data_IF_803693092414
#
_entry.id   IF_803693092414
#
_cell.length_a   1.000
_cell.length_b   1.000
_cell.length_c   1.000
_cell.angle_alpha   90.00
_cell.angle_beta   90.00
_cell.angle_gamma   90.00
#
_symmetry.space_group_name_H-M   'P 1'
#
loop_
_entity.id
_entity.type
_entity.pdbx_description
1 polymer ?
#
# COMPACT_ATOMS: atom_id res chain seq x y z
N UNK A 1 -4.25 -5.40 11.26
CA UNK A 1 -3.72 -5.57 12.39
C UNK A 1 -1.94 -5.13 11.98
N UNK A 2 -1.54 -3.82 12.27
CA UNK A 2 -0.14 -3.85 11.91
C UNK A 2 0.77 -5.10 12.34
N UNK A 3 0.92 -5.43 11.75
CA UNK A 3 2.48 -6.06 12.23
C UNK A 3 3.48 -5.47 12.01
N UNK A 4 4.38 -5.34 13.54
CA UNK A 4 5.72 -5.24 13.93
C UNK A 4 7.25 -6.43 13.21
N UNK A 5 7.57 -6.11 12.35
CA UNK A 5 8.59 -7.21 12.12
C UNK A 5 10.12 -6.29 13.17
N UNK A 6 10.35 -7.21 14.66
CA UNK A 6 11.49 -6.56 15.05
C UNK A 6 12.85 -7.83 14.80
N UNK A 7 14.14 -6.64 14.73
CA UNK A 7 15.20 -7.47 14.40
C UNK A 7 16.10 -7.54 15.71
N UNK A 8 15.74 -6.82 16.55
CA UNK A 8 16.76 -6.79 18.09
C UNK A 8 17.55 -7.91 19.06
N UNK A 9 16.54 -9.51 18.37
CA UNK A 9 17.00 -10.42 19.06
C UNK A 9 16.07 -10.42 20.87
N UNK A 10 15.26 -9.63 21.00
CA UNK A 10 14.60 -9.81 22.44
C UNK A 10 13.17 -9.68 21.59
N UNK A 11 12.55 -10.87 21.60
CA UNK A 11 11.42 -11.61 21.27
C UNK A 11 10.59 -10.27 22.84
N UNK A 12 9.68 -9.53 21.99
CA UNK A 12 8.41 -8.94 22.72
C UNK A 12 8.04 -9.83 23.47
N UNK A 13 7.19 -10.14 25.03
CA UNK A 13 6.33 -11.02 25.56
C UNK A 13 5.08 -11.51 25.02
N UNK A 14 4.57 -10.29 23.88
CA UNK A 14 3.56 -10.60 23.29
C UNK A 14 3.38 -9.64 22.04
N UNK A 15 3.69 -10.63 20.69
CA UNK A 15 4.05 -10.27 19.32
C UNK A 15 2.37 -9.19 19.11
N UNK A 16 1.52 -9.35 19.74
CA UNK A 16 0.09 -8.90 19.18
C UNK A 16 0.04 -7.54 20.11
N UNK A 17 -0.66 -6.65 19.83
CA UNK A 17 -0.64 -5.25 20.58
C UNK A 17 -1.47 -4.65 19.89
N UNK A 18 -2.88 -4.97 20.86
CA UNK A 18 -4.49 -4.29 20.61
C UNK A 18 -4.80 -2.79 20.90
N UNK A 19 -4.80 -2.21 19.87
CA UNK A 19 -5.09 -0.64 19.98
C UNK A 19 -6.48 -0.11 20.05
N UNK A 20 -7.51 0.16 20.85
CA UNK A 20 -8.93 0.27 20.76
C UNK A 20 -8.46 1.94 20.42
N UNK A 21 -9.74 2.18 19.98
CA UNK A 21 -10.17 3.67 18.68
C UNK A 21 -10.84 3.93 19.83
N UNK A 22 -11.29 5.35 20.31
CA UNK A 22 -12.70 5.54 21.01
C UNK A 22 -13.61 6.69 20.10
N UNK A 23 -14.94 6.56 19.76
CA UNK A 23 -15.40 7.29 18.84
C UNK A 23 -15.24 6.46 17.42
N UNK A 24 -15.87 7.56 16.63
CA UNK A 24 -15.98 6.88 15.00
C UNK A 24 -14.78 7.67 14.33
N UNK A 25 -14.13 6.50 13.94
CA UNK A 25 -13.14 6.65 13.31
C UNK A 25 -12.17 6.15 11.91
N UNK A 26 -12.15 6.55 10.56
CA UNK A 26 -11.80 5.38 9.45
C UNK A 26 -10.79 5.23 9.47
N UNK A 27 -10.16 4.34 8.60
CA UNK A 27 -9.24 3.28 8.23
C UNK A 27 -7.97 3.97 8.37
N UNK A 28 -7.68 5.47 7.81
CA UNK A 28 -6.60 6.52 8.06
C UNK A 28 -6.16 6.64 9.26
N UNK A 29 -7.44 6.96 10.25
CA UNK A 29 -6.84 7.20 11.83
C UNK A 29 -6.57 6.23 12.55
N UNK A 30 -7.22 5.10 12.10
CA UNK A 30 -6.81 3.53 12.67
C UNK A 30 -5.01 3.08 12.08
N UNK A 31 -4.56 3.41 10.56
CA UNK A 31 -3.34 3.34 10.72
C UNK A 31 -2.39 4.26 10.75
N UNK A 32 -2.72 5.41 10.87
CA UNK A 32 -1.62 6.36 11.67
C UNK A 32 -1.78 6.59 13.06
N UNK A 33 -2.42 5.76 13.81
CA UNK A 33 -2.49 5.45 15.19
C UNK A 33 -1.31 4.43 15.28
N UNK A 34 -1.57 3.16 13.93
CA UNK A 34 -0.55 2.20 14.28
C UNK A 34 0.81 2.23 13.79
N UNK A 35 0.76 3.01 13.53
CA UNK A 35 2.02 3.60 12.49
C UNK A 35 2.60 4.73 14.15
N UNK A 36 2.32 5.10 14.87
CA UNK A 36 2.52 6.53 15.69
C UNK A 36 3.25 5.15 17.04
N UNK A 37 2.19 3.90 16.81
CA UNK A 37 2.54 3.11 18.09
C UNK A 37 3.87 2.10 18.15
N UNK A 38 4.06 2.05 16.76
CA UNK A 38 4.77 0.63 15.90
C UNK A 38 6.37 1.37 16.45
N UNK A 39 7.48 0.11 17.23
CA UNK A 39 8.53 0.09 17.47
C UNK A 39 9.56 -0.15 16.49
N UNK A 40 9.03 -1.36 15.78
CA UNK A 40 10.20 -2.13 14.49
C UNK A 40 10.59 -0.68 13.62
N UNK A 41 11.55 -0.74 13.31
CA UNK A 41 12.28 -0.21 12.15
C UNK A 41 11.71 -0.43 10.79
N UNK A 42 11.11 -1.25 10.50
CA UNK A 42 10.23 -1.75 9.28
C UNK A 42 8.85 -1.70 9.51
N UNK A 43 8.11 -1.18 8.75
CA UNK A 43 6.64 -0.87 8.60
C UNK A 43 6.13 -1.66 7.64
N UNK A 44 4.87 -2.35 7.79
CA UNK A 44 3.93 -2.78 7.11
C UNK A 44 2.86 -2.56 7.04
N UNK A 45 1.84 -2.30 6.00
CA UNK A 45 0.18 -2.58 6.44
C UNK A 45 -0.24 -3.81 6.18
N UNK A 46 -1.58 -4.06 6.91
CA UNK A 46 -2.31 -5.81 6.75
C UNK A 46 -3.61 -5.04 6.91
N UNK A 47 -4.34 -5.06 6.03
CA UNK A 47 -5.84 -5.08 5.81
C UNK A 47 -6.26 -6.00 6.92
N UNK A 48 -7.78 -6.19 7.29
CA UNK A 48 -8.50 -6.89 8.44
C UNK A 48 -8.97 -7.57 7.56
N UNK A 49 -8.98 -7.85 5.87
CA UNK A 49 -9.70 -8.53 4.99
C UNK A 49 -8.57 -9.53 4.24
N UNK A 50 -7.52 -9.05 4.50
CA UNK A 50 -6.33 -9.87 3.67
C UNK A 50 -5.52 -10.83 4.50
N UNK A 51 -4.71 -11.45 3.24
CA UNK A 51 -3.72 -12.72 3.70
C UNK A 51 -2.80 -12.63 2.59
N UNK A 52 -1.85 -12.54 4.30
CA UNK A 52 -0.07 -12.78 3.63
C UNK A 52 -0.15 -14.37 3.44
N UNK A 53 0.97 -14.50 2.31
CA UNK A 53 2.06 -15.72 2.23
C UNK A 53 2.76 -15.60 3.23
N UNK A 54 3.29 -17.07 4.26
CA UNK A 54 3.71 -17.15 5.26
C UNK A 54 5.23 -17.17 4.74
N UNK A 55 5.76 -16.10 4.07
CA UNK A 55 7.11 -16.12 3.53
C UNK A 55 7.21 -14.59 3.24
N UNK A 56 6.38 -14.08 3.39
CA UNK A 56 5.99 -12.96 2.48
C UNK A 56 7.17 -11.43 3.33
N UNK A 57 7.33 -10.94 4.69
CA UNK A 57 8.14 -10.74 5.61
C UNK A 57 10.02 -11.43 5.16
N UNK A 58 9.49 -12.77 5.61
CA UNK A 58 11.11 -12.84 5.31
C UNK A 58 11.67 -12.66 3.69
N UNK A 59 11.14 -12.50 2.67
CA UNK A 59 11.28 -12.45 1.14
C UNK A 59 11.30 -11.36 0.99
N UNK A 60 10.44 -10.10 1.48
CA UNK A 60 10.62 -9.15 1.25
C UNK A 60 11.39 -7.79 1.84
N UNK A 61 11.95 -8.62 3.42
CA UNK A 61 12.76 -8.07 4.01
C UNK A 61 14.16 -7.68 3.45
N UNK A 62 14.22 -9.71 3.22
CA UNK A 62 15.67 -9.71 2.37
C UNK A 62 15.75 -8.99 0.91
N UNK A 63 14.64 -9.09 0.12
CA UNK A 63 14.68 -7.80 -1.00
C UNK A 63 15.29 -6.71 -0.72
N UNK A 64 14.73 -6.14 0.22
CA UNK A 64 14.89 -4.59 0.68
C UNK A 64 16.33 -4.28 1.02
N UNK A 65 16.82 -5.08 1.91
CA UNK A 65 18.46 -5.58 2.20
C UNK A 65 19.23 -5.52 1.29
N UNK A 66 18.89 -6.35 0.23
CA UNK A 66 20.00 -6.07 -0.91
C UNK A 66 19.92 -5.25 -1.71
N UNK A 67 18.74 -4.87 -2.13
CA UNK A 67 18.36 -3.29 -3.08
C UNK A 67 18.67 -2.32 -2.20
N UNK A 68 19.06 -2.04 -0.77
CA UNK A 68 18.62 -1.10 0.41
C UNK A 68 17.70 -0.04 -0.02
N UNK A 69 16.25 -0.64 -0.86
CA UNK A 69 15.27 0.15 -0.76
C UNK A 69 14.72 0.97 0.44
N UNK A 70 14.02 1.94 0.44
CA UNK A 70 13.76 2.66 1.57
C UNK A 70 11.75 2.32 1.48
N UNK A 71 11.20 1.81 0.44
CA UNK A 71 9.84 1.38 0.17
C UNK A 71 9.85 0.11 -1.23
N UNK A 72 9.58 -0.83 -0.51
CA UNK A 72 9.16 -1.88 -1.51
C UNK A 72 7.58 -2.26 -1.60
N UNK A 73 7.51 -2.81 -2.15
CA UNK A 73 5.82 -3.36 -2.54
C UNK A 73 6.21 -4.84 -3.54
N UNK A 74 4.83 -5.85 -3.38
CA UNK A 74 5.08 -6.97 -4.13
C UNK A 74 3.84 -7.31 -4.87
N UNK A 75 3.90 -8.22 -6.02
CA UNK A 75 3.08 -8.62 -6.66
C UNK A 75 1.53 -9.36 -5.90
N UNK A 76 0.39 -9.67 -5.89
CA UNK A 76 -0.48 -10.14 -5.14
C UNK A 76 -1.95 -11.10 -6.29
N UNK A 77 -2.43 -12.10 -5.45
CA UNK A 77 -3.41 -12.57 -6.26
C UNK A 77 -4.59 -11.85 -6.06
N UNK A 78 -5.90 -12.50 -6.73
CA UNK A 78 -6.98 -11.67 -6.24
C UNK A 78 -7.82 -12.73 -5.47
N UNK A 79 -8.41 -13.08 -3.99
CA UNK A 79 -9.15 -13.88 -3.63
C UNK A 79 -10.65 -13.99 -3.53
N UNK A 80 -11.31 -14.70 -3.42
CA UNK A 80 -12.65 -14.99 -2.78
C UNK A 80 -12.70 -14.37 -1.41
N UNK A 81 -14.33 -14.57 -1.49
CA UNK A 81 -14.40 -14.15 0.52
C UNK A 81 -14.20 -15.26 1.43
N UNK A 82 -13.97 -16.55 0.98
CA UNK A 82 -13.02 -17.91 1.80
C UNK A 82 -12.03 -17.02 2.24
N UNK A 83 -11.24 -16.63 1.20
CA UNK A 83 -9.60 -15.80 1.06
C UNK A 83 -9.13 -17.08 0.15
N UNK A 84 -9.49 -17.87 -0.73
CA UNK A 84 -8.90 -18.69 -1.73
C UNK A 84 -8.48 -17.76 -3.23
N UNK A 85 -7.52 -18.01 -3.25
CA UNK A 85 -6.47 -17.42 -4.53
C UNK A 85 -7.68 -17.79 -5.74
N UNK A 86 -8.02 -16.52 -6.64
CA UNK A 86 -8.15 -17.30 -8.21
C UNK A 86 -7.47 -17.54 -8.90
N UNK A 87 -6.12 -17.74 -8.75
CA UNK A 87 -5.26 -18.05 -9.86
C UNK A 87 -4.91 -16.50 -10.76
N UNK A 88 -5.77 -15.56 -10.78
CA UNK A 88 -5.44 -14.09 -11.09
C UNK A 88 -4.16 -13.11 -10.34
N UNK A 89 -2.91 -13.31 -10.56
CA UNK A 89 -1.97 -12.96 -10.18
C UNK A 89 -1.55 -11.27 -10.93
N UNK A 90 -1.53 -10.13 -10.20
CA UNK A 90 -1.09 -9.14 -10.38
C UNK A 90 0.38 -8.86 -10.16
N UNK A 91 1.05 -8.93 -11.70
CA UNK A 91 2.54 -8.61 -11.79
C UNK A 91 2.91 -7.33 -11.02
N UNK A 92 4.30 -6.71 -10.72
CA UNK A 92 4.48 -5.41 -10.58
C UNK A 92 5.87 -5.43 -11.15
N UNK A 93 5.78 -3.80 -11.59
CA UNK A 93 7.24 -3.80 -12.22
C UNK A 93 8.23 -3.80 -11.32
N UNK A 94 9.72 -3.79 -11.88
CA UNK A 94 10.99 -3.94 -10.61
C UNK A 94 10.99 -2.40 -9.93
N UNK A 95 10.22 -1.12 -10.69
CA UNK A 95 10.59 -0.30 -9.57
C UNK A 95 9.72 0.68 -10.04
N UNK A 96 8.72 2.09 -9.48
CA UNK A 96 7.83 3.10 -9.75
C UNK A 96 8.28 3.96 -9.33
N UNK A 97 8.90 5.00 -9.62
CA UNK A 97 9.02 6.09 -9.89
C UNK A 97 7.75 7.36 -9.54
N UNK A 98 8.09 8.67 -8.77
CA UNK A 98 6.81 9.51 -8.59
C UNK A 98 5.65 9.53 -10.03
N UNK A 99 6.72 9.98 -11.31
CA UNK A 99 5.23 10.11 -12.73
C UNK A 99 4.77 8.88 -13.20
N UNK A 100 5.83 7.71 -12.86
CA UNK A 100 5.06 5.96 -13.26
C UNK A 100 3.64 5.55 -12.06
N UNK A 101 4.01 6.16 -11.15
CA UNK A 101 3.27 5.93 -9.70
C UNK A 101 1.82 7.01 -10.13
N UNK A 102 1.46 8.06 -10.38
CA UNK A 102 0.59 8.70 -10.73
C UNK A 102 0.06 8.25 -12.12
N UNK A 103 0.81 7.20 -12.83
CA UNK A 103 -0.29 6.54 -14.01
C UNK A 103 -0.35 5.21 -13.75
N UNK A 104 0.02 4.83 -12.22
CA UNK A 104 -0.30 3.28 -12.03
C UNK A 104 -0.53 3.10 -10.18
N UNK A 105 -1.57 2.60 -9.83
CA UNK A 105 -2.08 2.53 -8.54
C UNK A 105 -2.04 0.71 -8.65
N UNK A 106 -1.01 0.71 -9.38
CA UNK A 106 -1.09 -0.91 -8.59
C UNK A 106 -0.14 -1.30 -7.00
N UNK A 107 0.80 -0.53 -6.13
CA UNK A 107 1.19 -0.59 -5.26
C UNK A 107 -0.32 -0.36 -4.12
N UNK A 108 -0.13 -1.67 -3.51
CA UNK A 108 -1.63 -1.62 -2.48
C UNK A 108 -1.05 -1.56 -1.30
N UNK A 109 -1.63 -1.37 -0.46
CA UNK A 109 -1.68 -1.14 0.63
C UNK A 109 -1.16 -2.24 1.78
N UNK A 110 -1.75 -3.69 1.55
CA UNK A 110 -1.58 -4.83 2.23
C UNK A 110 -0.09 -5.49 1.70
N UNK A 111 0.49 -4.71 0.24
CA UNK A 111 1.71 -5.33 -0.62
C UNK A 111 3.09 -4.48 0.53
N UNK A 112 3.17 -3.10 0.87
CA UNK A 112 4.24 -2.61 0.87
C UNK A 112 4.82 -3.09 2.49
N UNK A 113 6.48 -2.71 2.56
CA UNK A 113 6.81 -2.90 3.41
C UNK A 113 8.24 -1.32 3.32
N UNK A 114 8.11 -0.92 4.43
CA UNK A 114 9.33 0.50 4.37
C UNK A 114 10.19 0.51 5.37
N UNK A 115 11.15 0.85 4.89
CA UNK A 115 12.22 1.42 5.99
C UNK A 115 12.59 2.28 7.05
N UNK A 116 11.51 2.59 8.03
CA UNK A 116 11.86 4.12 8.60
C UNK A 116 12.66 4.44 9.42
N UNK A 117 14.40 3.59 9.38
CA UNK A 117 15.03 4.05 9.25
C UNK A 117 15.91 5.42 7.94
N UNK A 118 15.26 4.96 6.71
CA UNK A 118 15.67 5.65 5.87
C UNK A 118 14.70 6.69 4.97
N UNK A 119 13.10 6.13 5.65
CA UNK A 119 11.73 7.32 5.72
C UNK A 119 11.63 8.50 6.15
N UNK A 120 12.04 8.05 8.07
CA UNK A 120 11.42 8.25 8.94
C UNK A 120 9.47 8.26 9.29
N UNK A 121 9.61 8.52 10.03
CA UNK A 121 8.06 7.77 10.73
C UNK A 121 7.02 8.63 9.75
N UNK A 122 7.17 10.19 10.46
CA UNK A 122 6.19 10.92 9.88
C UNK A 122 5.94 10.98 8.30
N UNK A 123 6.34 10.33 7.86
CA UNK A 123 6.77 10.26 5.87
C UNK A 123 5.93 9.11 5.61
N UNK A 124 5.52 8.17 6.39
CA UNK A 124 3.79 7.18 6.04
C UNK A 124 3.09 7.91 6.97
N UNK A 125 2.45 8.65 7.14
CA UNK A 125 1.79 9.15 7.97
C UNK A 125 1.01 9.50 6.42
N UNK A 126 -0.27 8.58 6.41
CA UNK A 126 -1.32 8.78 5.63
C UNK A 126 -2.29 10.30 5.78
N UNK A 127 -2.68 10.94 4.91
CA UNK A 127 -3.27 12.30 5.45
C UNK A 127 -4.90 11.89 5.26
N UNK A 128 -5.47 12.81 6.25
CA UNK A 128 -7.42 12.75 6.24
C UNK A 128 -7.63 12.72 5.03
N UNK A 129 -8.00 12.16 3.91
CA UNK A 129 -8.64 12.11 3.10
C UNK A 129 -9.01 10.79 2.34
N UNK A 130 -10.11 10.54 1.14
CA UNK A 130 -10.16 9.51 0.22
C UNK A 130 -9.04 9.05 -0.11
N UNK A 131 -8.69 7.62 -0.22
CA UNK A 131 -7.56 7.11 -1.06
C UNK A 131 -6.17 7.66 -0.02
N UNK A 132 -6.51 7.51 0.93
CA UNK A 132 -5.30 7.96 1.91
C UNK A 132 -3.84 7.21 1.87
N UNK A 133 -3.73 6.08 1.68
CA UNK A 133 -2.78 5.16 0.97
C UNK A 133 -1.99 6.00 -0.10
N UNK A 134 -2.77 5.99 -1.47
CA UNK A 134 -2.68 6.46 -2.70
C UNK A 134 -1.88 7.83 -2.71
N UNK A 135 -2.72 8.68 -1.84
CA UNK A 135 -1.57 9.91 -1.53
C UNK A 135 -0.47 9.56 -0.65
N UNK A 136 -0.47 8.86 0.25
CA UNK A 136 0.78 8.79 1.24
C UNK A 136 2.00 8.28 -0.14
N UNK A 137 1.88 6.91 -0.42
CA UNK A 137 2.58 6.91 -2.02
C UNK A 137 3.18 7.94 -2.71
N UNK A 138 2.35 8.77 -3.08
CA UNK A 138 2.62 9.82 -3.74
C UNK A 138 3.78 11.04 -3.28
N UNK A 139 3.00 11.18 -2.13
CA UNK A 139 4.29 11.96 -1.39
C UNK A 139 4.93 11.83 -0.79
N UNK A 140 5.45 10.58 -0.40
CA UNK A 140 6.91 9.48 -0.44
C UNK A 140 7.71 9.82 -1.97
N UNK A 141 6.64 9.40 -2.84
CA UNK A 141 8.04 8.97 -4.26
C UNK A 141 8.49 10.59 -4.79
N UNK A 142 7.34 11.54 -5.06
CA UNK A 142 7.41 12.89 -4.97
C UNK A 142 8.86 13.78 -3.88
N UNK A 143 8.87 13.15 -2.95
CA UNK A 143 9.89 13.25 -2.06
C UNK A 143 11.47 13.11 -2.78
N UNK A 144 11.63 12.24 -3.72
CA UNK A 144 12.31 11.56 -4.41
C UNK A 144 12.86 10.11 -4.06
N UNK A 145 12.03 9.65 -2.86
CA UNK A 145 12.12 8.31 -2.83
C UNK A 145 11.59 7.43 -4.34
N UNK A 146 12.30 6.19 -4.86
CA UNK A 146 11.93 5.19 -5.60
C UNK A 146 10.94 3.94 -4.87
N UNK A 147 9.96 3.41 -5.28
CA UNK A 147 9.27 1.98 -4.85
C UNK A 147 10.17 1.29 -5.66
N UNK A 148 10.25 -0.09 -5.14
CA UNK A 148 11.21 -1.45 -5.36
C UNK A 148 9.80 -2.28 -5.02
N UNK A 149 9.75 -3.12 -6.95
CA UNK A 149 8.34 -4.25 -6.96
C UNK A 149 9.56 -5.01 -6.59
N UNK A 150 9.01 -6.41 -6.02
CA UNK A 150 9.49 -7.32 -5.32
C UNK A 150 7.95 -8.42 -6.34
N UNK A 151 8.52 -9.01 -7.30
CA UNK A 151 7.48 -9.61 -8.58
C UNK A 151 6.86 -11.27 -8.33
N UNK A 152 6.41 -11.14 -7.18
CA UNK A 152 5.93 -11.97 -6.55
C UNK A 152 5.13 -12.07 -5.77
N UNK A 153 3.72 -13.51 -5.62
CA UNK A 153 2.72 -13.21 -5.16
C UNK A 153 3.08 -13.34 -3.87
N UNK A 154 2.78 -12.58 -2.60
CA UNK A 154 2.81 -12.66 -1.39
C UNK A 154 2.09 -12.19 -1.00
N UNK A 155 1.14 -11.55 -0.92
CA UNK A 155 -0.54 -11.54 -0.78
C UNK A 155 -1.64 -11.70 -1.56
N UNK A 156 -2.64 -12.47 -0.77
CA UNK A 156 -4.37 -12.72 -0.72
C UNK A 156 -4.84 -11.32 -1.07
N UNK A 157 -5.55 -10.80 -1.57
CA UNK A 157 -6.30 -9.51 -1.91
C UNK A 157 -7.55 -9.71 -1.84
N UNK A 158 -8.55 -10.26 -1.10
CA UNK A 158 -9.81 -10.63 -1.22
C UNK A 158 -10.92 -9.52 -1.18
N UNK A 159 -11.48 -9.81 -1.66
CA UNK A 159 -13.02 -9.49 -2.87
C UNK A 159 -13.84 -9.96 -1.70
N UNK A 160 -15.17 -9.53 -1.18
CA UNK A 160 -16.37 -9.95 -0.74
C UNK A 160 -17.27 -9.50 -2.03
N UNK A 161 -18.14 -10.24 -2.31
CA UNK A 161 -19.09 -9.81 -3.49
C UNK A 161 -19.81 -8.69 -2.71
N UNK A 162 -19.85 -7.19 -3.55
CA UNK A 162 -20.79 -6.26 -3.10
C UNK A 162 -19.72 -5.17 -2.45
N UNK A 163 -18.79 -5.16 -2.00
CA UNK A 163 -17.75 -4.42 -1.40
C UNK A 163 -17.74 -3.11 -2.22
N UNK A 164 -17.53 -1.89 -1.71
CA UNK A 164 -17.20 -0.08 -1.80
C UNK A 164 -16.49 0.43 -3.05
N UNK A 165 -15.49 -0.55 -3.35
CA UNK A 165 -14.72 -0.93 -4.45
C UNK A 165 -15.31 -1.31 -5.75
N UNK A 166 -16.36 -1.53 -5.77
CA UNK A 166 -17.42 -2.00 -7.12
C UNK A 166 -17.71 -1.21 -7.78
N UNK A 167 -17.92 0.56 -7.19
CA UNK A 167 -18.57 1.48 -7.84
C UNK A 167 -17.64 2.31 -8.75
N UNK A 168 -17.29 2.37 -10.23
CA UNK A 168 -16.67 3.00 -11.06
C UNK A 168 -16.31 4.26 -10.76
N UNK A 169 -17.20 4.96 -11.04
CA UNK A 169 -17.84 6.74 -10.63
C UNK A 169 -16.69 6.77 -9.40
N UNK A 170 -17.46 6.19 -8.35
CA UNK A 170 -16.64 6.90 -7.08
C UNK A 170 -14.89 6.77 -7.42
N UNK A 171 -14.21 5.29 -8.05
CA UNK A 171 -13.14 5.31 -8.36
C UNK A 171 -12.62 6.46 -9.35
N UNK A 172 -13.22 6.50 -10.00
CA UNK A 172 -12.55 7.99 -10.99
C UNK A 172 -12.70 9.63 -10.35
N UNK A 173 -13.87 9.82 -9.68
CA UNK A 173 -13.78 11.01 -8.79
C UNK A 173 -12.71 10.92 -8.08
N UNK A 174 -12.58 9.67 -6.66
CA UNK A 174 -11.65 9.62 -6.24
C UNK A 174 -9.71 10.49 -6.48
N UNK A 175 -9.71 9.12 -7.91
CA UNK A 175 -8.20 8.95 -8.39
C UNK A 175 -8.21 11.20 -8.96
N UNK A 176 -9.17 11.53 -9.64
CA UNK A 176 -9.06 12.47 -9.85
C UNK A 176 -9.01 13.40 -9.31
N UNK A 177 -9.55 13.66 -8.06
CA UNK A 177 -9.52 14.38 -6.83
C UNK A 177 -7.86 14.32 -6.15
N UNK A 178 -7.08 12.97 -6.14
CA UNK A 178 -6.12 13.07 -5.80
C UNK A 178 -4.71 14.21 -6.53
N UNK A 179 -5.35 14.03 -7.96
CA UNK A 179 -4.62 14.65 -8.92
C UNK A 179 -4.80 16.20 -8.91
N UNK A 180 -5.71 16.50 -8.83
CA UNK A 180 -6.56 18.42 -8.53
C UNK A 180 -6.09 18.70 -7.37
N UNK A 181 -6.40 18.43 -6.27
CA UNK A 181 -6.65 18.61 -5.00
C UNK A 181 -5.14 18.38 -3.93
N UNK A 182 -5.16 17.16 -3.84
CA UNK A 182 -3.74 16.67 -3.08
C UNK A 182 -2.35 16.67 -3.79
N UNK A 183 -1.80 16.28 -5.35
CA UNK A 183 -0.79 16.86 -6.09
C UNK A 183 -0.78 18.11 -6.64
N UNK A 184 -1.64 18.87 -6.62
CA UNK A 184 -2.12 20.34 -7.38
C UNK A 184 -1.71 20.49 -8.68
N UNK A 185 -1.89 19.31 -9.85
CA UNK A 185 -1.42 18.97 -11.17
C UNK A 185 -2.21 20.15 -12.10
N UNK A 186 -1.77 20.16 -13.09
CA UNK A 186 -2.28 21.27 -13.86
C UNK A 186 -3.72 19.99 -14.86
N UNK A 187 -4.70 20.78 -15.32
CA UNK A 187 -5.60 19.61 -15.72
C UNK A 187 -5.54 18.98 -17.16
N UNK A 188 -4.35 19.06 -17.78
CA UNK A 188 -3.78 19.05 -18.98
C UNK A 188 -2.66 17.65 -18.31
N UNK A 189 -2.17 17.89 -17.23
CA UNK A 189 -1.56 16.47 -16.41
C UNK A 189 -2.09 15.14 -16.22
N UNK A 190 -3.16 16.04 -15.60
CA UNK A 190 -4.17 15.41 -14.24
C UNK A 190 -4.86 14.39 -15.60
N UNK A 191 -5.14 14.62 -16.94
CA UNK A 191 -6.05 13.96 -17.93
C UNK A 191 -5.22 12.94 -18.57
N UNK A 192 -3.88 13.49 -18.70
CA UNK A 192 -3.00 12.31 -19.08
C UNK A 192 -2.69 11.61 -18.61
N UNK A 193 -2.27 11.70 -17.46
CA UNK A 193 -2.02 10.75 -15.98
C UNK A 193 -3.34 9.59 -15.65
N UNK A 194 -4.51 10.52 -15.93
CA UNK A 194 -5.65 9.43 -15.78
C UNK A 194 -5.89 8.69 -16.73
N UNK A 195 -5.43 9.13 -18.44
CA UNK A 195 -5.98 8.27 -19.30
C UNK A 195 -5.18 6.75 -19.22
N UNK A 196 -3.77 7.00 -18.75
CA UNK A 196 -3.08 5.96 -18.72
C UNK A 196 -3.38 4.75 -17.19
N UNK A 197 -3.65 5.94 -16.32
CA UNK A 197 -4.54 4.82 -15.20
C UNK A 197 -5.62 4.32 -15.65
N UNK A 198 -6.76 4.72 -16.56
CA UNK A 198 -7.58 3.93 -16.37
C UNK A 198 -7.42 2.56 -17.31
N UNK A 199 -6.39 2.53 -18.00
CA UNK A 199 -6.11 1.32 -19.17
C UNK A 199 -5.76 0.44 -18.03
N UNK A 200 -4.40 0.93 -17.44
CA UNK A 200 -3.51 -0.20 -16.34
C UNK A 200 -5.03 -0.51 -15.57
N UNK A 201 -6.02 -0.02 -15.28
CA UNK A 201 -6.50 -0.22 -14.04
C UNK A 201 -7.27 -1.58 -14.42
N UNK A 202 -7.97 -1.56 -15.72
CA UNK A 202 -8.91 -2.56 -16.03
C UNK A 202 -7.95 -3.62 -17.27
N UNK A 203 -6.75 -3.50 -17.53
CA UNK A 203 -5.47 -4.38 -17.62
C UNK A 203 -4.94 -5.13 -16.70
N UNK A 204 -4.94 -5.03 -15.30
CA UNK A 204 -4.72 -5.60 -14.38
C UNK A 204 -6.26 -6.62 -13.77
N UNK A 205 -7.54 -6.29 -14.50
CA UNK A 205 -8.60 -7.33 -14.15
C UNK A 205 -9.30 -7.89 -15.43
N UNK A 206 -8.93 -7.97 -16.53
CA UNK A 206 -8.39 -8.61 -17.37
C UNK A 206 -7.49 -9.81 -17.42
#
# INVERSE_FOLDING_TARGET
ANATADVSGKAPSCRIRLIKNTGEHGACHARNKGTEQAEGRYLCFLDADDLWDREKLSKQLSFMRKTGAAFSFTGYEFADENGKGTGKIVKVPPQITYEEALKNTTIFTSTVMFDLSLLGRETVRMPAIESEDTACWWRILRGGVTAYGLNESLTLYRRSAGTLSSNKNTAIRRIWRLYREAEGLSVIKSAYCFVFWAVRAVLRRI
#
